data_IF_043122362813
#
_entry.id   IF_043122362813
#
_cell.length_a   1.000
_cell.length_b   1.000
_cell.length_c   1.000
_cell.angle_alpha   90.00
_cell.angle_beta   90.00
_cell.angle_gamma   90.00
#
_symmetry.space_group_name_H-M   'P 1'
#
loop_
_entity.id
_entity.type
_entity.pdbx_description
1 polymer ?
#
# COMPACT_ATOMS: atom_id res chain seq x y z
N UNK A 1 -3.28 25.48 22.10
CA UNK A 1 -3.49 25.06 20.99
C UNK A 1 -1.94 25.17 19.83
N UNK A 2 -1.33 24.41 19.10
CA UNK A 2 -0.28 24.09 18.42
C UNK A 2 -0.81 23.84 17.00
N UNK A 3 -0.32 24.68 16.16
CA UNK A 3 -0.63 24.82 14.87
C UNK A 3 0.56 23.76 14.22
N UNK A 4 0.58 22.89 13.39
CA UNK A 4 1.05 22.06 12.66
C UNK A 4 1.45 22.51 11.62
N UNK A 5 2.64 22.47 10.30
CA UNK A 5 2.53 22.36 9.02
C UNK A 5 3.54 21.20 8.78
N UNK A 6 2.61 20.61 8.40
CA UNK A 6 3.84 19.37 7.84
C UNK A 6 4.22 19.26 6.34
N UNK A 7 5.48 18.76 6.39
CA UNK A 7 5.92 18.95 4.93
C UNK A 7 6.05 17.58 4.27
N UNK A 8 6.17 16.91 3.21
CA UNK A 8 6.00 15.60 2.21
C UNK A 8 5.21 15.11 2.58
N UNK A 9 3.68 15.51 2.52
CA UNK A 9 2.80 14.20 2.99
C UNK A 9 2.48 13.76 1.38
N UNK A 10 2.60 14.10 0.40
CA UNK A 10 2.45 13.62 -1.12
C UNK A 10 3.52 12.71 -1.39
N UNK A 11 4.53 12.76 -0.84
CA UNK A 11 5.83 12.20 -1.24
C UNK A 11 5.96 10.76 0.15
N UNK A 12 6.65 10.96 0.59
CA UNK A 12 7.45 9.88 2.11
C UNK A 12 6.90 10.14 2.66
N UNK A 13 6.23 11.23 3.18
CA UNK A 13 5.31 11.51 4.67
C UNK A 13 6.25 12.26 5.45
N UNK A 14 6.10 13.53 6.02
CA UNK A 14 6.57 14.03 7.29
C UNK A 14 6.22 13.61 8.74
N UNK A 15 5.02 13.73 8.78
CA UNK A 15 4.43 13.27 9.98
C UNK A 15 5.51 12.25 11.19
N UNK A 16 5.91 11.50 10.60
CA UNK A 16 7.06 10.24 12.24
C UNK A 16 8.36 11.43 12.13
N UNK A 17 8.90 12.06 11.11
CA UNK A 17 10.15 12.56 11.29
C UNK A 17 9.23 14.15 12.03
N UNK A 18 8.51 14.91 11.99
CA UNK A 18 8.05 15.77 13.10
C UNK A 18 7.63 15.27 14.61
N UNK A 19 7.03 13.88 14.51
CA UNK A 19 6.52 13.15 15.71
C UNK A 19 8.18 12.92 16.60
N UNK A 20 9.20 12.39 15.80
CA UNK A 20 10.62 11.85 16.49
C UNK A 20 11.35 13.34 16.47
N UNK A 21 10.86 15.07 16.57
CA UNK A 21 11.44 15.64 16.77
C UNK A 21 10.73 15.95 17.95
N UNK A 22 9.24 15.52 18.07
CA UNK A 22 8.67 15.95 19.70
C UNK A 22 7.71 17.15 19.46
N UNK A 23 7.03 17.69 18.26
CA UNK A 23 6.08 17.94 18.09
C UNK A 23 4.74 17.65 18.35
N UNK A 24 4.54 16.35 19.03
CA UNK A 24 3.74 16.20 20.06
C UNK A 24 3.57 15.76 21.27
N UNK A 25 4.87 16.44 21.74
CA UNK A 25 5.89 16.49 23.17
C UNK A 25 4.33 17.29 23.69
N UNK A 26 3.60 16.96 24.84
CA UNK A 26 2.57 17.72 25.53
C UNK A 26 1.42 17.98 24.76
N UNK A 27 0.76 17.30 23.78
CA UNK A 27 0.19 17.05 22.86
C UNK A 27 -1.05 16.05 23.66
N UNK A 28 -2.27 16.10 23.96
CA UNK A 28 -2.89 15.10 24.31
C UNK A 28 -4.09 14.84 23.18
N UNK A 29 -4.01 15.62 22.18
CA UNK A 29 -4.95 15.57 20.99
C UNK A 29 -4.49 16.02 19.71
N UNK A 30 -4.20 15.62 18.87
CA UNK A 30 -4.47 15.53 17.25
C UNK A 30 -5.35 15.64 16.36
N UNK A 31 -5.65 16.84 15.46
CA UNK A 31 -6.56 17.00 14.38
C UNK A 31 -6.09 17.30 13.31
N UNK A 32 -6.74 16.39 12.19
CA UNK A 32 -5.77 17.39 10.72
C UNK A 32 -7.45 17.62 10.07
N UNK A 33 -7.30 18.37 8.60
CA UNK A 33 -8.56 18.52 7.76
C UNK A 33 -7.51 18.39 6.50
N UNK A 34 -8.25 17.51 5.90
CA UNK A 34 -8.10 17.60 4.37
C UNK A 34 -8.39 18.11 3.13
N UNK A 35 -8.47 18.58 2.22
CA UNK A 35 -9.51 19.04 1.54
C UNK A 35 -9.94 17.38 0.49
N UNK A 36 -11.61 17.41 -0.07
CA UNK A 36 -12.08 16.49 -0.52
C UNK A 36 -12.56 17.14 -1.87
N UNK A 37 -12.62 16.43 -2.55
CA UNK A 37 -13.00 16.73 -4.11
C UNK A 37 -14.42 16.63 -4.56
N UNK A 38 -14.62 15.20 -3.54
CA UNK A 38 -15.34 14.66 -3.46
C UNK A 38 -16.95 15.05 -3.19
N UNK A 39 -16.37 16.21 -1.56
CA UNK A 39 -17.69 16.45 -0.89
C UNK A 39 -17.85 17.84 -1.47
N UNK A 40 -19.17 18.22 -1.13
CA UNK A 40 -20.09 19.22 -1.55
C UNK A 40 -19.57 20.18 -0.38
N UNK A 41 -19.13 21.36 -1.22
CA UNK A 41 -18.49 23.02 -0.54
C UNK A 41 -19.90 23.40 0.39
N UNK A 42 -18.79 23.54 1.86
CA UNK A 42 -20.09 23.47 2.73
C UNK A 42 -20.02 23.07 3.81
N UNK A 43 -19.96 21.31 3.10
CA UNK A 43 -19.94 20.11 4.02
C UNK A 43 -18.69 19.77 5.07
N UNK A 44 -18.87 18.27 5.45
CA UNK A 44 -17.83 18.12 5.98
C UNK A 44 -18.20 16.53 6.36
N UNK A 45 -17.27 15.68 5.81
CA UNK A 45 -17.14 14.50 6.31
C UNK A 45 -16.16 14.13 7.36
N UNK A 46 -17.03 12.75 8.00
CA UNK A 46 -15.48 12.42 8.93
C UNK A 46 -15.96 11.02 9.09
N UNK A 47 -15.56 10.62 9.96
CA UNK A 47 -15.74 8.86 10.50
C UNK A 47 -14.70 8.58 11.72
N UNK A 48 -15.09 7.72 12.07
CA UNK A 48 -14.15 7.35 13.70
C UNK A 48 -13.52 5.66 12.86
N UNK A 49 -12.55 5.05 14.04
CA UNK A 49 -12.35 4.00 13.51
C UNK A 49 -11.48 4.21 11.70
N UNK A 50 -11.46 2.65 11.47
CA UNK A 50 -10.43 2.54 10.02
C UNK A 50 -11.33 4.15 8.81
N UNK A 51 -10.53 4.57 8.43
CA UNK A 51 -10.96 6.23 7.57
C UNK A 51 -9.47 5.84 6.56
N UNK A 52 -8.38 5.77 6.35
CA UNK A 52 -7.49 5.71 5.31
C UNK A 52 -6.80 4.12 5.36
N UNK A 53 -6.43 3.74 4.10
CA UNK A 53 -5.41 2.49 4.26
C UNK A 53 -4.19 3.06 4.46
N UNK A 54 -3.24 2.21 5.03
CA UNK A 54 -1.53 1.99 4.84
C UNK A 54 -0.81 1.68 3.19
N UNK A 55 0.10 2.78 2.56
CA UNK A 55 -0.12 2.59 1.32
C UNK A 55 1.43 1.77 1.20
N UNK A 56 1.58 0.67 1.34
CA UNK A 56 2.99 -0.01 0.91
C UNK A 56 2.96 -0.39 -0.60
N UNK A 57 4.79 -0.87 -0.69
CA UNK A 57 5.16 -1.35 -1.74
C UNK A 57 5.56 -2.19 -1.82
N UNK A 58 6.00 -3.51 -3.10
CA UNK A 58 6.55 -4.05 -3.43
C UNK A 58 6.99 -4.50 -4.29
N UNK A 59 8.47 -4.72 -4.67
CA UNK A 59 9.12 -5.27 -5.49
C UNK A 59 10.03 -6.14 -6.01
N UNK A 60 9.59 -6.83 -6.96
CA UNK A 60 10.56 -8.35 -6.79
C UNK A 60 11.44 -8.34 -8.10
N UNK A 61 12.59 -9.07 -7.77
CA UNK A 61 13.13 -9.52 -9.37
C UNK A 61 13.32 -10.68 -9.18
N UNK A 62 13.19 -11.51 -10.36
CA UNK A 62 13.33 -12.81 -10.97
C UNK A 62 14.90 -13.39 -11.61
N UNK A 63 15.51 -13.87 -11.07
CA UNK A 63 16.71 -14.27 -11.57
C UNK A 63 16.92 -15.50 -12.17
N UNK A 64 16.83 -15.61 -13.38
CA UNK A 64 17.24 -17.01 -14.14
C UNK A 64 18.37 -17.28 -14.86
N UNK A 65 18.00 -17.78 -15.82
CA UNK A 65 19.50 -17.83 -16.94
C UNK A 65 18.56 -17.97 -18.46
N UNK A 66 19.25 -17.01 -19.32
CA UNK A 66 19.25 -16.73 -20.60
C UNK A 66 19.53 -17.68 -21.67
N UNK A 67 19.30 -17.48 -22.50
CA UNK A 67 19.30 -18.38 -23.97
C UNK A 67 19.04 -17.90 -25.03
N UNK A 68 19.29 -18.51 -26.38
CA UNK A 68 18.67 -17.98 -27.58
C UNK A 68 17.18 -18.38 -27.32
N UNK A 69 16.39 -17.86 -28.19
CA UNK A 69 15.08 -18.06 -28.12
C UNK A 69 14.58 -19.61 -29.13
N UNK A 70 15.53 -20.03 -29.94
CA UNK A 70 15.21 -21.39 -30.39
C UNK A 70 15.79 -22.32 -29.77
N UNK A 71 16.14 -22.18 -28.47
CA UNK A 71 17.11 -22.93 -27.70
C UNK A 71 16.28 -23.56 -26.05
N UNK A 72 15.31 -23.25 -26.11
CA UNK A 72 14.50 -22.76 -24.42
C UNK A 72 14.80 -23.26 -23.43
N UNK A 73 15.76 -24.90 -23.80
CA UNK A 73 15.72 -25.93 -23.16
C UNK A 73 16.67 -25.68 -22.28
N UNK A 74 17.80 -24.55 -22.63
CA UNK A 74 19.12 -24.28 -22.11
C UNK A 74 18.91 -23.21 -21.28
N UNK A 75 17.69 -22.29 -20.96
CA UNK A 75 17.37 -21.29 -20.32
C UNK A 75 16.63 -21.86 -18.95
N UNK A 76 16.57 -20.89 -17.78
CA UNK A 76 15.93 -21.03 -16.62
C UNK A 76 14.72 -19.66 -17.13
N UNK A 77 13.86 -19.49 -17.42
CA UNK A 77 13.13 -18.33 -17.89
C UNK A 77 12.20 -17.76 -17.28
N UNK A 78 12.77 -16.54 -17.13
CA UNK A 78 11.87 -16.03 -16.20
C UNK A 78 10.78 -15.19 -16.36
N UNK A 79 10.58 -15.38 -17.56
CA UNK A 79 9.07 -14.69 -18.48
C UNK A 79 7.98 -15.62 -17.57
N UNK A 80 8.13 -16.78 -17.74
CA UNK A 80 7.47 -17.94 -17.64
C UNK A 80 7.37 -18.07 -16.41
N UNK A 81 8.34 -17.58 -15.68
CA UNK A 81 8.67 -17.89 -14.26
C UNK A 81 7.57 -16.60 -13.51
N UNK A 82 7.39 -15.34 -14.14
CA UNK A 82 6.76 -14.44 -13.97
C UNK A 82 5.63 -14.65 -14.19
N UNK A 83 5.26 -15.59 -15.19
CA UNK A 83 3.26 -15.24 -15.68
C UNK A 83 2.71 -16.46 -14.42
N UNK A 84 3.79 -17.62 -13.98
CA UNK A 84 3.15 -18.10 -12.90
C UNK A 84 2.69 -17.47 -11.74
N UNK A 85 3.88 -16.39 -11.22
CA UNK A 85 3.72 -15.69 -10.44
C UNK A 85 2.54 -14.85 -10.41
N UNK A 86 2.40 -14.13 -11.50
CA UNK A 86 1.28 -13.21 -12.09
C UNK A 86 0.12 -13.76 -11.87
N UNK A 87 -0.25 -14.95 -12.21
CA UNK A 87 -1.21 -15.91 -12.45
C UNK A 87 -1.94 -16.27 -11.44
N UNK A 88 -1.20 -16.23 -10.12
CA UNK A 88 -1.68 -16.46 -8.87
C UNK A 88 -1.66 -15.63 -7.45
N UNK A 89 -1.06 -14.87 -7.61
CA UNK A 89 0.03 -14.09 -6.84
C UNK A 89 -1.37 -13.16 -6.02
N UNK A 90 -2.54 -12.93 -7.02
CA UNK A 90 -3.70 -11.92 -6.56
C UNK A 90 -4.64 -13.00 -5.29
N UNK A 91 -4.94 -14.23 -6.29
CA UNK A 91 -5.53 -15.25 -5.38
C UNK A 91 -4.77 -16.10 -4.59
N UNK A 92 -3.69 -15.97 -4.19
CA UNK A 92 -3.10 -16.15 -2.90
C UNK A 92 -2.53 -15.45 -2.02
N UNK A 93 -2.46 -13.91 -2.13
CA UNK A 93 -2.82 -12.50 -1.16
C UNK A 93 -4.72 -12.53 -0.90
N UNK A 94 -5.54 -12.87 -1.70
CA UNK A 94 -6.91 -12.79 -1.07
C UNK A 94 -7.26 -13.67 -0.53
N UNK A 95 -6.98 -15.01 -0.34
CA UNK A 95 -6.83 -16.34 0.07
C UNK A 95 -6.03 -15.72 1.79
N UNK A 96 -4.84 -15.37 2.19
CA UNK A 96 -4.36 -14.96 3.22
C UNK A 96 -4.56 -13.90 3.83
N UNK A 97 -5.61 -12.88 2.92
CA UNK A 97 -6.04 -11.64 3.59
C UNK A 97 -7.43 -11.76 3.94
N UNK A 98 -8.08 -12.50 3.32
CA UNK A 98 -9.80 -12.68 3.48
C UNK A 98 -10.57 -11.83 2.14
N UNK A 99 -9.77 -11.88 1.86
CA UNK A 99 -10.33 -10.61 0.77
C UNK A 99 -10.52 -8.61 1.56
N UNK A 100 -9.70 -9.13 2.35
CA UNK A 100 -9.92 -7.31 3.11
C UNK A 100 -8.28 -6.70 2.91
N UNK A 101 -7.59 -6.97 1.86
CA UNK A 101 -6.42 -6.22 1.14
C UNK A 101 -6.71 -6.16 -0.01
N UNK A 102 -6.01 -4.75 -0.60
CA UNK A 102 -6.15 -4.39 -1.91
C UNK A 102 -4.69 -4.57 -2.27
N UNK A 103 -4.64 -5.34 -3.54
CA UNK A 103 -3.06 -5.51 -4.03
C UNK A 103 -3.36 -5.23 -5.12
N UNK A 104 -2.27 -4.70 -5.72
CA UNK A 104 -2.16 -4.45 -7.39
C UNK A 104 -0.61 -4.79 -7.67
N UNK A 105 -0.74 -5.18 -9.27
CA UNK A 105 0.83 -5.21 -9.97
C UNK A 105 0.87 -3.99 -10.79
N UNK A 106 1.44 -3.12 -10.18
CA UNK A 106 1.32 -1.40 -11.15
C UNK A 106 2.60 -1.60 -12.13
N UNK A 107 4.23 -2.42 -12.29
CA UNK A 107 4.89 -2.73 -13.16
C UNK A 107 5.32 -4.28 -13.32
N UNK A 108 5.70 -4.21 -14.16
CA UNK A 108 6.36 -5.29 -15.32
C UNK A 108 7.58 -5.37 -16.45
N UNK A 109 8.54 -5.45 -16.06
CA UNK A 109 9.84 -5.37 -17.19
C UNK A 109 10.58 -6.73 -17.41
N UNK A 110 10.33 -6.88 -18.46
CA UNK A 110 11.73 -7.78 -18.60
C UNK A 110 11.99 -8.39 -20.16
N UNK A 111 12.84 -8.68 -20.58
CA UNK A 111 13.32 -8.77 -22.10
C UNK A 111 13.94 -7.29 -22.83
N UNK A 112 14.66 -7.78 -23.84
CA UNK A 112 15.21 -6.72 -24.83
C UNK A 112 15.10 -6.93 -26.33
N UNK A 113 14.85 -8.10 -26.56
CA UNK A 113 14.96 -8.90 -28.30
C UNK A 113 14.03 -9.83 -28.18
N UNK A 114 13.56 -9.88 -29.55
CA UNK A 114 13.01 -10.87 -29.96
C UNK A 114 13.23 -12.71 -30.10
N UNK A 115 14.32 -12.28 -30.22
CA UNK A 115 14.77 -13.47 -30.15
C UNK A 115 16.03 -14.13 -29.27
N UNK A 116 15.86 -13.73 -27.95
CA UNK A 116 16.56 -13.93 -26.84
C UNK A 116 15.88 -13.92 -25.24
N UNK A 117 16.14 -14.92 -24.95
CA UNK A 117 15.20 -15.26 -23.60
C UNK A 117 16.32 -14.58 -22.39
N UNK A 118 15.39 -13.49 -21.59
CA UNK A 118 16.32 -12.87 -20.64
C UNK A 118 16.94 -13.53 -19.43
N UNK A 119 17.95 -13.03 -18.66
CA UNK A 119 18.52 -13.58 -17.85
C UNK A 119 17.47 -13.12 -17.06
N UNK A 120 16.11 -11.81 -16.33
CA UNK A 120 15.91 -11.70 -15.91
C UNK A 120 14.48 -10.73 -15.76
N UNK A 121 13.39 -10.87 -14.83
CA UNK A 121 12.35 -10.27 -15.20
C UNK A 121 11.88 -9.51 -13.98
N UNK A 122 11.36 -8.80 -13.77
CA UNK A 122 11.06 -7.82 -12.24
C UNK A 122 9.64 -7.47 -12.51
N UNK A 123 9.31 -7.33 -11.38
CA UNK A 123 7.35 -6.88 -11.05
C UNK A 123 7.77 -6.04 -10.16
N UNK A 124 6.33 -4.91 -9.42
CA UNK A 124 5.59 -4.60 -8.54
C UNK A 124 4.90 -3.74 -7.98
N UNK A 125 4.40 -3.54 -7.48
CA UNK A 125 2.78 -3.03 -6.42
C UNK A 125 3.07 -2.29 -5.71
N UNK A 126 2.02 -2.07 -5.53
CA UNK A 126 0.84 -1.51 -4.30
C UNK A 126 0.13 -2.77 -3.13
N UNK A 127 0.42 -2.55 -1.75
CA UNK A 127 -0.74 -3.13 -0.93
C UNK A 127 -1.18 -1.77 -0.22
N UNK A 128 -2.81 -2.26 0.13
CA UNK A 128 -3.32 -1.11 0.49
C UNK A 128 -4.10 -1.99 1.84
N UNK A 129 -4.41 -1.96 3.33
CA UNK A 129 -4.90 -2.13 4.33
C UNK A 129 -5.02 -1.45 5.42
N UNK A 130 -6.11 -1.61 6.06
CA UNK A 130 -6.75 -0.75 7.23
C UNK A 130 -6.53 -2.04 8.65
N UNK A 131 -5.42 -2.62 8.39
CA UNK A 131 -4.77 -3.64 9.48
C UNK A 131 -3.59 -3.85 9.42
N UNK A 132 -2.41 -3.81 10.65
CA UNK A 132 -1.00 -4.29 10.29
C UNK A 132 -0.69 -5.47 10.43
N UNK A 133 -1.38 -6.72 10.76
CA UNK A 133 -1.48 -7.85 10.67
C UNK A 133 -1.88 -8.45 9.46
N UNK A 134 -3.21 -8.26 8.65
CA UNK A 134 -3.02 -8.11 7.00
C UNK A 134 -2.58 -7.49 6.50
N UNK A 135 -1.35 -6.51 6.55
CA UNK A 135 -0.44 -6.10 5.81
C UNK A 135 0.81 -7.20 5.50
N UNK A 136 1.41 -7.46 6.79
CA UNK A 136 1.75 -8.41 7.35
C UNK A 136 1.88 -9.80 6.43
N UNK A 137 0.34 -10.25 6.32
CA UNK A 137 -0.16 -11.53 5.96
C UNK A 137 0.24 -11.37 4.02
N UNK A 138 -0.13 -10.13 3.53
CA UNK A 138 0.40 -10.20 2.34
C UNK A 138 1.33 -9.85 1.85
N UNK A 139 2.50 -9.58 2.56
CA UNK A 139 3.78 -9.58 2.68
C UNK A 139 4.60 -10.38 2.22
N UNK A 140 4.30 -11.59 3.31
CA UNK A 140 4.64 -13.19 3.42
C UNK A 140 3.43 -13.97 2.30
N UNK A 141 2.50 -13.68 1.60
CA UNK A 141 1.49 -14.64 0.73
C UNK A 141 2.49 -14.29 -0.61
N UNK A 142 2.65 -12.47 -1.02
CA UNK A 142 4.02 -12.05 -2.17
C UNK A 142 4.95 -12.90 -1.98
N UNK A 143 6.06 -12.84 -1.19
CA UNK A 143 7.02 -13.46 -1.33
C UNK A 143 7.07 -15.35 -1.00
N UNK A 144 5.83 -15.50 -0.45
CA UNK A 144 6.25 -17.24 -0.44
C UNK A 144 4.93 -17.60 -2.50
N UNK A 145 4.60 -16.73 -2.78
CA UNK A 145 4.07 -16.71 -4.26
C UNK A 145 5.28 -16.93 -5.43
N UNK A 146 6.09 -16.21 -5.00
CA UNK A 146 7.49 -15.67 -5.88
C UNK A 146 8.56 -17.07 -5.41
N UNK A 147 8.61 -17.24 -4.21
CA UNK A 147 9.70 -18.13 -4.11
C UNK A 147 9.31 -19.70 -4.57
N UNK A 148 8.41 -20.44 -4.22
CA UNK A 148 7.34 -21.32 -4.52
C UNK A 148 7.59 -21.78 -6.49
N UNK A 149 7.53 -20.32 -7.23
CA UNK A 149 7.54 -20.78 -8.57
C UNK A 149 8.90 -20.71 -8.93
N UNK A 150 9.92 -19.22 -8.51
CA UNK A 150 11.23 -19.76 -8.31
C UNK A 150 11.94 -21.10 -8.03
N UNK A 151 11.52 -21.75 -7.02
CA UNK A 151 12.30 -22.64 -6.61
C UNK A 151 11.82 -23.87 -7.56
N UNK A 152 10.73 -23.85 -7.78
CA UNK A 152 10.05 -25.49 -9.01
C UNK A 152 10.90 -25.34 -10.13
N UNK A 153 11.05 -23.96 -10.44
CA UNK A 153 12.01 -23.65 -12.39
C UNK A 153 13.41 -23.69 -11.83
N UNK A 154 14.15 -23.59 -10.33
CA UNK A 154 15.04 -23.84 -9.82
C UNK A 154 15.85 -22.43 -10.52
N UNK A 155 15.30 -21.17 -10.33
CA UNK A 155 15.54 -19.58 -10.81
C UNK A 155 15.80 -19.39 -8.84
N UNK A 156 16.33 -18.09 -8.97
CA UNK A 156 16.98 -16.79 -7.80
C UNK A 156 15.85 -16.06 -7.98
N UNK A 157 15.60 -15.35 -6.89
CA UNK A 157 14.70 -14.45 -6.70
C UNK A 157 15.14 -13.45 -5.45
N UNK A 158 15.29 -11.63 -6.23
CA UNK A 158 15.33 -10.62 -4.78
C UNK A 158 14.15 -10.55 -4.12
N UNK A 159 13.08 -9.89 -3.24
CA UNK A 159 12.23 -8.98 -2.81
C UNK A 159 12.53 -8.45 -1.79
N UNK A 160 11.63 -7.22 -2.12
CA UNK A 160 11.51 -6.28 -0.86
C UNK A 160 10.23 -5.72 -0.85
N UNK A 161 9.72 -5.94 0.39
CA UNK A 161 8.28 -5.24 1.07
C UNK A 161 9.37 -3.19 1.77
N UNK A 162 7.80 -2.28 1.25
CA UNK A 162 8.42 -1.41 1.88
C UNK A 162 7.02 -1.01 2.35
N UNK A 163 6.94 -1.06 3.84
CA UNK A 163 6.21 -0.42 4.75
C UNK A 163 6.15 1.15 4.80
N UNK A 164 5.00 1.69 4.49
CA UNK A 164 5.27 3.13 4.82
C UNK A 164 4.25 3.08 6.21
N UNK A 165 3.32 4.38 5.92
CA UNK A 165 3.30 4.60 7.37
C UNK A 165 1.47 3.71 7.24
N UNK A 166 1.13 3.67 8.83
CA UNK A 166 0.67 2.81 9.12
C UNK A 166 -1.01 3.17 8.35
N UNK A 167 -2.16 2.15 8.95
CA UNK A 167 -3.45 3.17 8.58
C UNK A 167 -4.01 4.02 9.12
N UNK A 168 -4.45 5.08 9.00
CA UNK A 168 -5.41 5.60 9.78
C UNK A 168 -6.24 5.13 10.69
N UNK A 169 -6.09 5.25 11.87
CA UNK A 169 -7.34 5.01 12.58
C UNK A 169 -7.75 5.86 13.58
N UNK A 170 -8.97 6.86 12.96
CA UNK A 170 -9.66 7.88 14.44
C UNK A 170 -9.89 7.82 15.57
N UNK A 171 -9.50 7.80 16.33
CA UNK A 171 -10.32 7.81 17.62
C UNK A 171 -11.39 8.01 17.95
N UNK A 172 -12.49 7.63 18.33
CA UNK A 172 -13.66 7.53 18.39
C UNK A 172 -14.31 8.82 19.54
N UNK A 173 -13.57 8.98 20.64
CA UNK A 173 -13.96 10.12 21.50
C UNK A 173 -13.23 11.59 20.78
N UNK A 174 -12.38 11.71 20.29
CA UNK A 174 -11.91 12.98 19.50
C UNK A 174 -12.65 13.20 18.11
N UNK A 175 -12.95 12.41 17.59
CA UNK A 175 -14.25 12.04 16.28
C UNK A 175 -15.43 12.97 16.84
N UNK A 176 -16.18 12.33 18.20
CA UNK A 176 -17.30 12.97 18.70
C UNK A 176 -17.11 14.44 18.77
N UNK A 177 -16.02 14.67 19.50
CA UNK A 177 -15.30 15.98 19.92
C UNK A 177 -15.38 17.34 18.57
N UNK A 178 -14.85 16.78 18.07
CA UNK A 178 -14.77 16.97 16.35
C UNK A 178 -15.90 17.23 15.38
N UNK A 179 -16.79 16.62 15.97
CA UNK A 179 -18.39 16.47 15.02
C UNK A 179 -19.32 17.51 15.68
N UNK A 180 -19.06 17.66 17.37
CA UNK A 180 -19.59 18.95 17.93
C UNK A 180 -19.14 20.08 17.84
N UNK A 181 -17.78 19.92 17.71
CA UNK A 181 -17.14 21.69 17.09
C UNK A 181 -17.55 21.63 15.08
N UNK A 182 -17.95 20.94 14.66
CA UNK A 182 -17.91 20.97 13.33
C UNK A 182 -19.29 21.37 13.12
N UNK A 183 -20.78 21.07 13.67
CA UNK A 183 -21.87 21.10 14.16
C UNK A 183 -21.61 22.54 14.09
N UNK A 184 -21.13 23.35 15.06
CA UNK A 184 -21.13 24.50 15.42
C UNK A 184 -20.71 25.78 13.99
N UNK A 185 -20.07 25.07 13.26
CA UNK A 185 -19.05 25.61 12.58
C UNK A 185 -20.51 25.61 10.93
N UNK A 186 -20.72 24.58 10.83
CA UNK A 186 -21.57 24.60 9.39
C UNK A 186 -22.93 24.22 9.33
N UNK A 187 -23.47 23.41 10.60
CA UNK A 187 -24.52 23.23 10.79
C UNK A 187 -25.06 21.66 10.85
N UNK A 188 -25.26 21.03 11.75
CA UNK A 188 -25.73 19.46 11.76
C UNK A 188 -25.99 19.03 10.22
N UNK A 189 -27.07 19.63 9.42
CA UNK A 189 -27.48 18.87 8.35
C UNK A 189 -26.06 18.87 7.24
N UNK A 190 -24.86 20.06 7.60
CA UNK A 190 -23.64 19.84 6.51
C UNK A 190 -22.38 18.79 7.15
N UNK A 191 -22.88 17.99 8.45
CA UNK A 191 -21.97 16.66 8.71
C UNK A 191 -22.11 15.62 8.29
N UNK A 192 -21.51 14.77 7.45
CA UNK A 192 -21.96 13.51 6.77
C UNK A 192 -20.49 12.73 7.41
N UNK A 193 -21.39 11.26 7.39
CA UNK A 193 -20.05 9.65 7.43
C UNK A 193 -20.06 9.62 6.70
N UNK A 194 -18.35 9.49 6.56
CA UNK A 194 -17.82 9.24 5.72
C UNK A 194 -17.62 7.50 5.13
N UNK A 195 -17.20 7.35 4.13
CA UNK A 195 -16.87 5.41 4.17
C UNK A 195 -15.33 5.19 4.36
N UNK A 196 -14.87 4.16 4.92
CA UNK A 196 -13.44 4.31 4.62
C UNK A 196 -12.91 4.26 3.23
N UNK A 197 -11.80 4.68 3.12
CA UNK A 197 -10.76 4.52 1.43
C UNK A 197 -9.55 3.72 1.50
N UNK A 198 -9.81 3.58 0.58
CA UNK A 198 -8.07 2.57 0.46
C UNK A 198 -7.04 4.02 -0.03
N UNK A 199 -7.53 5.34 -0.46
CA UNK A 199 -6.55 5.82 -0.24
C UNK A 199 -5.64 6.28 1.34
N UNK A 200 -4.36 6.80 0.82
CA UNK A 200 -3.46 6.91 1.84
C UNK A 200 -3.02 8.30 2.87
N UNK A 201 -3.30 8.49 4.28
CA UNK A 201 -2.53 9.81 4.67
C UNK A 201 -1.62 9.46 5.89
N UNK A 202 -0.47 10.05 5.90
CA UNK A 202 0.42 9.98 7.00
C UNK A 202 0.11 10.43 8.40
N UNK A 203 -0.71 11.27 8.37
CA UNK A 203 -1.60 11.58 9.59
C UNK A 203 -1.18 10.91 11.04
#
# INVERSE_FOLDING_TARGET
VRFIFQPAEEETGGALDMINEGVLKNVDTAVGLHVDPETETGKITVKDGEFFASPDFFNAEIIGKGSHGAQPQNAVDPIKILTEILFNIHKNVDSATENEVVMSVCKVNSGFSENSIPDTASFGGTVRAFDNVLRKKADIAIEETIKTACEKAGAKYEYKYTYLYPPLINDKNVTELLIKSAEKAVGKENILTAEKNMLGDDF
#
